data_IF_581541837018
#
_entry.id   IF_581541837018
#
_cell.length_a   1.000
_cell.length_b   1.000
_cell.length_c   1.000
_cell.angle_alpha   90.00
_cell.angle_beta   90.00
_cell.angle_gamma   90.00
#
_symmetry.space_group_name_H-M   'P 1'
#
loop_
_entity.id
_entity.type
_entity.pdbx_description
1 polymer ?
#
# COMPACT_ATOMS: atom_id res chain seq x y z
N UNK A 1 8.66 22.10 21.40
CA UNK A 1 8.75 22.46 19.54
C UNK A 1 7.39 23.15 19.46
N UNK A 2 7.57 24.11 19.05
CA UNK A 2 5.76 24.93 18.78
C UNK A 2 5.35 24.29 17.33
N UNK A 3 4.23 23.63 17.47
CA UNK A 3 3.14 23.36 16.87
C UNK A 3 2.16 24.70 16.17
N UNK A 4 2.13 24.86 14.72
CA UNK A 4 0.96 25.97 14.45
C UNK A 4 0.02 25.47 13.13
N UNK A 5 -1.35 25.27 13.74
CA UNK A 5 -2.41 24.94 12.95
C UNK A 5 -2.38 25.72 11.64
N UNK A 6 -2.87 25.77 10.58
CA UNK A 6 -3.29 25.89 9.13
C UNK A 6 -4.33 27.40 9.87
N UNK A 7 -4.42 27.26 10.69
CA UNK A 7 -5.34 28.82 10.94
C UNK A 7 -4.83 29.91 11.86
N UNK A 8 -3.21 29.58 12.33
CA UNK A 8 -2.15 29.96 13.19
C UNK A 8 -2.30 29.79 15.06
N UNK A 9 -3.25 28.86 15.21
CA UNK A 9 -3.61 28.35 16.28
C UNK A 9 -2.16 28.09 17.09
N UNK A 10 -1.63 28.21 17.99
CA UNK A 10 -0.95 27.55 18.15
C UNK A 10 -1.05 26.21 19.19
N UNK A 11 -0.58 24.75 19.02
CA UNK A 11 -1.13 23.28 19.47
C UNK A 11 -0.25 23.28 20.58
N UNK A 12 -0.90 23.39 21.54
CA UNK A 12 -0.18 22.70 22.97
C UNK A 12 -0.34 21.46 23.58
N UNK A 13 0.75 20.82 23.76
CA UNK A 13 0.84 19.29 24.68
C UNK A 13 -0.93 19.19 25.46
N UNK A 14 -1.54 19.53 26.29
CA UNK A 14 -2.75 19.75 26.32
C UNK A 14 -3.59 19.31 25.32
N UNK A 15 -3.98 20.00 24.28
CA UNK A 15 -4.75 19.65 22.49
C UNK A 15 -4.11 18.40 22.26
N UNK A 16 -3.12 18.28 22.69
CA UNK A 16 -3.00 16.66 21.51
C UNK A 16 -3.31 15.94 22.37
N UNK A 17 -2.67 15.70 23.78
CA UNK A 17 -3.27 14.54 24.85
C UNK A 17 -4.68 14.72 24.77
N UNK A 18 -5.86 15.75 24.72
CA UNK A 18 -7.31 15.82 24.77
C UNK A 18 -7.47 14.89 23.21
N UNK A 19 -6.98 15.39 22.44
CA UNK A 19 -7.39 14.63 20.66
C UNK A 19 -6.69 13.69 20.74
N UNK A 20 -5.72 12.65 21.04
CA UNK A 20 -5.52 11.53 21.23
C UNK A 20 -6.54 10.57 22.17
N UNK A 21 -6.98 11.58 23.27
CA UNK A 21 -8.58 10.97 24.16
C UNK A 21 -9.40 10.35 23.23
N UNK A 22 -9.74 11.69 22.74
CA UNK A 22 -11.24 11.44 22.06
C UNK A 22 -11.15 10.82 20.81
N UNK A 23 -9.55 10.11 20.12
CA UNK A 23 -9.61 9.38 19.46
C UNK A 23 -9.75 7.91 19.69
N UNK A 24 -9.40 7.49 20.85
CA UNK A 24 -9.50 6.17 21.51
C UNK A 24 -10.50 5.80 22.00
N UNK A 25 -11.62 6.97 22.46
CA UNK A 25 -12.95 7.01 22.71
C UNK A 25 -13.91 7.23 21.56
N UNK A 26 -13.56 7.60 20.80
CA UNK A 26 -14.28 7.26 19.63
C UNK A 26 -15.24 6.02 19.35
N UNK A 27 -14.31 5.08 19.61
CA UNK A 27 -14.33 3.09 19.25
C UNK A 27 -14.15 2.57 20.24
N UNK A 28 -15.04 2.40 21.29
CA UNK A 28 -14.89 1.90 22.83
C UNK A 28 -15.53 0.06 22.75
N UNK A 29 -15.92 -0.07 21.18
CA UNK A 29 -16.47 -1.76 21.24
C UNK A 29 -15.56 -1.66 19.81
N UNK A 30 -14.73 -1.39 19.21
CA UNK A 30 -14.37 -1.62 18.23
C UNK A 30 -12.79 -3.23 18.66
N UNK A 31 -13.29 -4.00 17.61
CA UNK A 31 -12.20 -4.99 17.43
C UNK A 31 -11.07 -4.66 16.20
N UNK A 32 -9.91 -4.00 16.90
CA UNK A 32 -9.08 -3.97 15.96
C UNK A 32 -8.50 -5.32 14.98
N UNK A 33 -9.08 -5.74 14.16
CA UNK A 33 -8.45 -6.62 13.61
C UNK A 33 -7.23 -6.56 12.32
N UNK A 34 -6.21 -7.35 12.87
CA UNK A 34 -4.90 -7.51 12.00
C UNK A 34 -5.29 -7.68 10.65
N UNK A 35 -5.60 -6.45 9.75
CA UNK A 35 -5.77 -7.26 8.09
C UNK A 35 -4.27 -7.97 7.94
N UNK A 36 -4.23 -9.00 8.54
CA UNK A 36 -3.22 -9.62 6.78
C UNK A 36 -2.73 -9.75 5.86
N UNK A 37 -2.11 -8.74 5.39
CA UNK A 37 -1.54 -8.69 4.63
C UNK A 37 -2.31 -9.67 3.08
N UNK A 38 -2.74 -8.55 2.10
CA UNK A 38 -3.64 -9.19 0.94
C UNK A 38 -2.52 -10.28 0.65
N UNK A 39 -3.80 -11.48 -0.08
CA UNK A 39 -3.22 -13.05 -0.26
C UNK A 39 -1.91 -12.68 -1.57
N UNK A 40 -1.46 -11.83 -2.26
CA UNK A 40 0.21 -11.78 -2.83
C UNK A 40 1.40 -10.95 -1.52
N UNK A 41 0.60 -10.90 -1.24
CA UNK A 41 2.13 -10.39 0.76
C UNK A 41 2.20 -11.74 1.15
N UNK A 42 1.03 -12.82 0.77
CA UNK A 42 1.66 -14.16 1.65
C UNK A 42 3.48 -14.78 0.43
N UNK A 43 4.39 -14.10 -0.11
CA UNK A 43 5.47 -14.29 -0.64
C UNK A 43 6.51 -13.48 0.63
N UNK A 44 6.55 -14.92 0.93
CA UNK A 44 7.63 -14.68 2.62
C UNK A 44 9.06 -13.72 2.29
N UNK A 45 9.61 -13.29 1.17
CA UNK A 45 10.46 -12.43 0.81
C UNK A 45 9.98 -11.41 0.45
N UNK A 46 10.78 -10.35 1.37
CA UNK A 46 10.39 -8.62 0.64
C UNK A 46 10.92 -8.65 -0.44
N UNK A 47 9.87 -8.32 -1.70
CA UNK A 47 10.28 -7.81 -2.74
C UNK A 47 11.11 -6.65 -3.03
N UNK A 48 12.55 -6.89 -3.54
CA UNK A 48 12.89 -5.51 -4.13
C UNK A 48 12.76 -5.49 -5.32
N UNK A 49 13.15 -4.31 -6.22
CA UNK A 49 12.70 -3.58 -7.52
C UNK A 49 13.72 -4.16 -8.41
N UNK A 50 13.72 -4.49 -9.09
CA UNK A 50 14.53 -4.59 -9.97
C UNK A 50 14.21 -4.44 -11.47
N UNK A 51 15.14 -3.51 -12.25
CA UNK A 51 15.18 -2.94 -13.49
C UNK A 51 15.38 -3.42 -14.80
N UNK A 52 14.46 -3.89 -15.33
CA UNK A 52 14.79 -4.23 -16.41
C UNK A 52 14.37 -3.65 -17.36
N UNK A 53 14.80 -3.91 -18.81
CA UNK A 53 14.92 -3.18 -20.50
C UNK A 53 13.66 -3.89 -21.35
N UNK A 54 13.03 -3.47 -21.23
CA UNK A 54 11.72 -3.55 -22.18
C UNK A 54 11.18 -2.54 -23.28
N UNK A 55 10.65 -2.63 -24.67
CA UNK A 55 10.24 -1.77 -25.26
C UNK A 55 8.66 -1.48 -25.14
N UNK A 56 8.86 0.21 -25.01
CA UNK A 56 7.65 0.44 -25.26
C UNK A 56 6.12 0.03 -25.78
N UNK A 57 6.39 -0.71 -27.14
CA UNK A 57 5.37 -1.73 -27.23
C UNK A 57 5.16 -2.70 -26.36
N UNK A 58 6.32 -3.75 -25.85
CA UNK A 58 5.82 -4.78 -24.30
C UNK A 58 4.90 -3.89 -23.68
N UNK A 59 5.58 -2.34 -22.93
CA UNK A 59 4.98 -1.82 -21.86
C UNK A 59 3.16 -1.32 -22.14
N UNK A 60 3.35 -1.75 -23.23
CA UNK A 60 1.84 -1.39 -22.96
C UNK A 60 0.67 -2.05 -23.00
N UNK A 61 1.70 -3.16 -24.00
CA UNK A 61 0.76 -4.61 -23.37
C UNK A 61 0.58 -4.97 -22.13
N UNK A 62 1.52 -4.50 -21.73
CA UNK A 62 1.49 -4.56 -19.81
C UNK A 62 0.48 -4.17 -19.51
N UNK A 63 0.42 -2.66 -19.73
CA UNK A 63 -0.40 -1.82 -18.94
C UNK A 63 -2.14 -2.28 -19.47
N UNK A 64 -2.21 -2.27 -20.70
CA UNK A 64 -3.36 -2.94 -21.01
C UNK A 64 -3.56 -3.85 -20.24
N UNK A 65 -2.98 -5.18 -20.35
CA UNK A 65 -3.13 -6.66 -19.54
C UNK A 65 -3.55 -6.41 -18.00
N UNK A 66 -2.65 -5.27 -17.59
CA UNK A 66 -3.14 -5.31 -15.69
C UNK A 66 -4.66 -4.90 -15.84
N UNK A 67 -4.74 -3.51 -16.87
CA UNK A 67 -6.22 -2.77 -16.75
C UNK A 67 -7.17 -3.66 -16.91
N UNK A 68 -7.25 -4.57 -18.26
CA UNK A 68 -8.65 -5.48 -18.26
C UNK A 68 -8.29 -7.23 -17.05
N UNK A 69 -7.67 -7.18 -15.91
CA UNK A 69 -7.76 -7.94 -15.22
C UNK A 69 -8.55 -6.90 -13.49
N UNK A 70 -8.03 -5.69 -14.30
CA UNK A 70 -8.08 -4.98 -12.69
C UNK A 70 -6.81 -4.95 -11.35
N UNK A 71 -5.89 -4.95 -11.63
CA UNK A 71 -4.38 -5.07 -11.13
C UNK A 71 -3.24 -4.40 -11.49
N UNK A 72 -2.58 -4.28 -10.54
CA UNK A 72 -1.57 -3.24 -10.88
C UNK A 72 -0.35 -4.21 -11.87
N UNK A 73 0.45 -3.32 -13.04
CA UNK A 73 1.44 -3.67 -13.82
C UNK A 73 2.23 -4.82 -12.49
N UNK A 74 2.77 -4.31 -11.83
CA UNK A 74 3.80 -5.01 -11.13
C UNK A 74 2.71 -6.24 -10.67
N UNK A 75 2.21 -6.40 -10.36
CA UNK A 75 1.22 -7.55 -9.67
C UNK A 75 1.14 -9.04 -11.45
N UNK A 76 0.60 -8.18 -12.46
CA UNK A 76 0.61 -8.56 -13.59
C UNK A 76 1.77 -9.30 -13.84
N UNK A 77 2.88 -7.88 -13.73
CA UNK A 77 4.21 -9.05 -14.68
C UNK A 77 4.85 -10.01 -13.77
N UNK A 78 4.03 -10.15 -12.20
CA UNK A 78 4.90 -11.24 -11.59
C UNK A 78 4.06 -12.29 -11.59
N UNK A 79 3.07 -12.25 -11.69
CA UNK A 79 2.21 -13.46 -11.95
C UNK A 79 2.35 -14.02 -13.69
N UNK A 80 2.83 -13.34 -14.67
CA UNK A 80 3.29 -13.75 -16.11
C UNK A 80 4.46 -14.03 -16.09
N UNK A 81 5.20 -13.52 -14.94
CA UNK A 81 6.95 -14.45 -15.17
C UNK A 81 6.76 -15.29 -14.34
N UNK A 82 5.98 -15.47 -12.89
CA UNK A 82 6.02 -16.95 -12.27
C UNK A 82 5.08 -18.26 -13.44
N UNK A 83 4.23 -18.05 -13.92
CA UNK A 83 3.25 -19.00 -14.98
C UNK A 83 4.31 -19.13 -16.18
N UNK A 84 5.41 -17.80 -16.73
CA UNK A 84 6.12 -18.69 -17.52
C UNK A 84 7.46 -19.74 -16.61
N UNK A 85 7.88 -19.64 -15.51
CA UNK A 85 9.20 -20.40 -15.02
C UNK A 85 8.25 -21.00 -14.46
N UNK A 86 7.14 -21.55 -13.74
CA UNK A 86 6.53 -22.74 -13.45
C UNK A 86 6.06 -23.87 -14.20
N UNK A 87 5.68 -23.57 -15.37
CA UNK A 87 5.24 -24.29 -16.17
C UNK A 87 6.61 -25.14 -17.18
N UNK A 88 7.69 -25.07 -16.77
CA UNK A 88 8.74 -25.14 -17.60
C UNK A 88 8.80 -26.92 -16.86
#
# INVERSE_FOLDING_TARGET
MTYIASNGTPITDEMVDRWAQEAEDGFPDDIVEPIHGRAWEQSTQPLKPRTIRISDTTWRLVEEAAKREHISVSEWTRRAMNDALVNQ
#
